data_IF_723205779247
#
_entry.id   IF_723205779247
#
_cell.length_a   1.000
_cell.length_b   1.000
_cell.length_c   1.000
_cell.angle_alpha   90.00
_cell.angle_beta   90.00
_cell.angle_gamma   90.00
#
_symmetry.space_group_name_H-M   'P 1'
#
loop_
_entity.id
_entity.type
_entity.pdbx_description
1 polymer ?
#
# COMPACT_ATOMS: atom_id res chain seq x y z
N UNK A 1 42.48 -20.47 -3.08
CA UNK A 1 41.46 -20.96 -2.82
C UNK A 1 40.68 -20.48 -1.84
N UNK A 2 39.40 -20.02 -1.98
CA UNK A 2 38.75 -18.75 -1.69
C UNK A 2 37.36 -19.25 -1.13
N UNK A 3 37.04 -20.21 0.51
CA UNK A 3 36.55 -20.44 0.46
C UNK A 3 34.83 -19.18 0.31
N UNK A 4 33.72 -19.79 -0.07
CA UNK A 4 32.24 -19.53 -0.06
C UNK A 4 31.95 -19.59 0.93
N UNK A 5 31.35 -18.51 1.79
CA UNK A 5 30.66 -18.76 2.93
C UNK A 5 29.90 -16.93 3.32
N UNK A 6 28.28 -17.44 3.48
CA UNK A 6 27.59 -16.35 3.08
C UNK A 6 27.30 -15.21 4.42
N UNK A 7 27.85 -13.76 3.98
CA UNK A 7 27.84 -12.82 4.97
C UNK A 7 26.42 -12.10 5.42
N UNK A 8 25.62 -12.82 5.92
CA UNK A 8 24.94 -12.16 7.16
C UNK A 8 25.93 -10.97 7.86
N UNK A 9 25.85 -9.86 7.29
CA UNK A 9 25.64 -8.64 8.32
C UNK A 9 25.06 -8.61 9.66
N UNK A 10 25.28 -9.67 10.54
CA UNK A 10 25.28 -9.54 11.89
C UNK A 10 26.16 -9.17 12.46
N UNK A 11 25.80 -8.65 13.82
CA UNK A 11 26.48 -8.33 15.15
C UNK A 11 28.02 -8.74 14.80
N UNK A 12 27.70 -10.15 14.66
CA UNK A 12 29.07 -11.22 14.57
C UNK A 12 29.46 -10.97 13.40
N UNK A 13 29.75 -10.51 12.72
CA UNK A 13 30.50 -10.03 11.53
C UNK A 13 31.05 -9.04 11.41
N UNK A 14 31.09 -8.04 11.91
CA UNK A 14 31.22 -6.53 12.36
C UNK A 14 32.53 -7.41 13.56
N UNK A 15 32.09 -8.09 14.54
CA UNK A 15 32.83 -8.17 15.48
C UNK A 15 33.90 -9.35 14.69
N UNK A 16 33.61 -9.98 13.67
CA UNK A 16 34.94 -10.55 13.26
C UNK A 16 35.88 -9.69 12.64
N UNK A 17 35.48 -8.82 11.43
CA UNK A 17 35.79 -7.67 10.93
C UNK A 17 37.03 -7.31 11.93
N UNK A 18 36.29 -6.45 12.83
CA UNK A 18 36.91 -5.86 14.33
C UNK A 18 38.54 -6.37 14.28
N UNK A 19 37.94 -7.62 14.89
CA UNK A 19 39.25 -8.85 15.33
C UNK A 19 40.07 -8.73 14.41
N UNK A 20 39.70 -8.98 12.76
CA UNK A 20 40.42 -9.04 11.77
C UNK A 20 42.07 -7.81 11.40
N UNK A 21 40.93 -6.46 12.32
CA UNK A 21 41.94 -5.61 11.77
C UNK A 21 43.34 -5.70 12.55
N UNK A 22 44.36 -5.08 12.03
CA UNK A 22 45.80 -4.99 12.52
C UNK A 22 45.54 -4.11 14.19
N UNK A 23 46.81 -4.28 14.91
CA UNK A 23 46.45 -3.84 16.10
C UNK A 23 46.73 -2.00 16.29
N UNK A 24 47.61 -1.91 15.31
CA UNK A 24 48.00 -0.63 15.03
C UNK A 24 46.41 0.08 14.43
N UNK A 25 45.86 -0.74 13.18
CA UNK A 25 44.37 0.20 12.64
C UNK A 25 43.51 0.30 13.94
N UNK A 26 43.32 -0.17 14.37
CA UNK A 26 42.41 -0.09 15.68
C UNK A 26 42.11 0.47 16.51
N UNK A 27 44.00 0.75 17.38
CA UNK A 27 44.17 1.68 18.03
C UNK A 27 44.51 3.33 17.17
N UNK A 28 44.41 3.25 15.90
CA UNK A 28 44.26 5.04 14.98
C UNK A 28 42.89 5.27 14.86
N UNK A 29 41.98 4.09 14.64
CA UNK A 29 40.16 4.38 14.75
C UNK A 29 39.74 4.68 16.00
N UNK A 30 40.55 4.08 17.32
CA UNK A 30 39.64 4.49 18.69
C UNK A 30 40.53 5.94 18.78
N UNK A 31 41.50 6.30 18.71
CA UNK A 31 42.02 7.35 18.63
C UNK A 31 41.20 8.72 18.07
N UNK A 32 41.44 8.38 16.72
CA UNK A 32 40.52 9.28 15.56
C UNK A 32 38.73 9.10 16.23
N UNK A 33 38.12 8.35 16.98
CA UNK A 33 37.18 8.80 17.25
C UNK A 33 37.32 9.51 18.34
N UNK A 34 38.12 8.82 19.09
CA UNK A 34 38.57 9.76 20.83
C UNK A 34 38.10 11.14 20.74
N UNK A 35 39.35 11.41 19.34
CA UNK A 35 40.00 12.97 19.52
C UNK A 35 38.54 13.64 18.53
N UNK A 36 37.61 13.32 18.35
CA UNK A 36 36.69 13.95 16.84
C UNK A 36 35.41 13.50 17.90
N UNK A 37 35.28 12.86 19.07
CA UNK A 37 34.31 12.36 19.43
C UNK A 37 32.68 13.57 19.75
N UNK A 38 33.01 14.16 20.34
CA UNK A 38 32.15 15.46 20.09
C UNK A 38 32.04 16.12 19.17
N UNK A 39 32.43 15.59 18.09
CA UNK A 39 32.13 16.03 16.45
C UNK A 39 31.40 15.22 15.89
N UNK A 40 31.48 13.91 16.21
CA UNK A 40 30.65 12.78 16.08
C UNK A 40 29.25 12.77 16.72
N UNK A 41 29.10 13.53 17.80
CA UNK A 41 28.47 13.84 18.66
C UNK A 41 27.36 14.70 18.44
N UNK A 42 27.74 15.91 17.63
CA UNK A 42 26.82 17.14 17.50
C UNK A 42 26.54 16.22 15.97
N UNK A 43 27.01 15.81 15.44
CA UNK A 43 26.94 15.09 13.95
C UNK A 43 25.82 14.26 14.16
N UNK A 44 25.62 13.46 14.92
CA UNK A 44 24.39 12.37 14.89
C UNK A 44 23.70 12.76 15.34
N UNK A 45 23.70 13.66 16.76
CA UNK A 45 22.53 14.73 17.13
C UNK A 45 21.81 15.55 16.04
N UNK A 46 22.60 16.38 15.31
CA UNK A 46 21.79 17.11 14.53
C UNK A 46 21.11 16.00 13.58
N UNK A 47 21.58 15.35 13.08
CA UNK A 47 20.61 14.45 12.32
C UNK A 47 19.62 14.05 13.16
N UNK A 48 19.83 13.56 14.30
CA UNK A 48 18.46 12.72 15.08
C UNK A 48 17.04 13.86 14.94
N UNK A 49 18.00 15.56 15.38
CA UNK A 49 16.93 16.32 15.74
C UNK A 49 16.53 16.63 14.44
N UNK A 50 16.97 16.62 13.23
CA UNK A 50 16.72 16.98 11.70
C UNK A 50 15.04 16.08 11.68
N UNK A 51 16.03 14.66 12.05
CA UNK A 51 15.13 13.22 11.49
C UNK A 51 14.06 13.57 12.16
N UNK A 52 13.73 13.90 13.74
CA UNK A 52 12.73 13.72 14.65
C UNK A 52 11.93 15.25 14.00
N UNK A 53 12.73 16.31 13.01
CA UNK A 53 11.54 17.33 13.13
C UNK A 53 10.92 17.16 11.24
N UNK A 54 11.82 16.18 10.85
CA UNK A 54 10.99 16.01 9.41
C UNK A 54 9.59 14.48 9.91
N UNK A 55 9.94 13.70 10.77
CA UNK A 55 9.05 13.33 11.61
C UNK A 55 7.97 13.45 11.50
N UNK A 56 7.60 14.40 12.16
CA UNK A 56 7.05 15.45 13.31
C UNK A 56 6.06 16.49 11.94
N UNK A 57 6.58 17.02 11.22
CA UNK A 57 6.03 18.40 9.54
C UNK A 57 5.83 17.47 8.80
N UNK A 58 5.91 15.97 8.75
CA UNK A 58 5.46 14.95 7.94
C UNK A 58 4.20 14.08 8.16
N UNK A 59 3.80 14.14 9.02
CA UNK A 59 2.69 13.89 10.03
C UNK A 59 1.60 13.97 9.76
N UNK A 60 0.59 13.26 9.02
CA UNK A 60 -0.79 13.74 8.31
C UNK A 60 -1.86 13.22 9.10
N UNK A 61 -3.00 13.52 8.96
CA UNK A 61 -4.01 12.70 9.73
C UNK A 61 -4.80 12.04 8.30
N UNK A 62 -5.44 10.47 8.11
CA UNK A 62 -6.00 10.41 7.08
C UNK A 62 -7.16 11.06 6.49
N UNK A 63 -8.18 11.52 5.46
CA UNK A 63 -9.48 12.13 5.20
C UNK A 63 -10.25 10.72 6.29
N UNK A 64 -11.18 11.09 6.65
CA UNK A 64 -12.51 10.35 7.08
C UNK A 64 -11.99 9.67 8.56
N UNK A 65 -11.05 8.80 8.75
CA UNK A 65 -10.69 8.18 9.87
C UNK A 65 -10.24 8.60 10.25
N UNK A 66 -9.13 9.72 10.16
CA UNK A 66 -8.64 10.22 11.26
C UNK A 66 -7.06 9.83 11.75
N UNK A 67 -6.93 8.71 11.19
CA UNK A 67 -5.22 7.56 11.23
C UNK A 67 -4.48 8.68 11.20
N UNK A 68 -3.55 8.60 12.03
CA UNK A 68 -2.07 8.98 11.75
C UNK A 68 -1.32 8.17 10.77
N UNK A 69 -0.38 9.23 9.17
CA UNK A 69 -0.02 8.33 8.57
C UNK A 69 1.68 9.45 7.93
N UNK A 70 2.50 9.10 7.46
CA UNK A 70 3.70 9.89 6.77
C UNK A 70 3.66 9.75 5.90
N UNK A 71 3.82 11.00 5.22
CA UNK A 71 3.28 11.77 3.82
C UNK A 71 4.68 12.09 3.53
N UNK A 72 5.22 11.90 2.81
CA UNK A 72 6.76 12.14 2.43
C UNK A 72 6.73 13.26 0.55
N UNK A 73 5.49 12.52 0.17
CA UNK A 73 4.91 13.24 -0.88
C UNK A 73 3.68 13.71 -0.80
N UNK A 74 3.71 15.03 -1.67
CA UNK A 74 2.39 15.71 -1.55
C UNK A 74 1.79 15.69 -3.08
N UNK A 75 0.58 16.55 -3.01
CA UNK A 75 -0.50 15.83 -4.04
C UNK A 75 0.17 16.20 -5.09
N UNK A 76 1.25 16.92 -5.81
CA UNK A 76 1.85 16.97 -7.22
C UNK A 76 2.59 15.94 -7.29
N UNK A 77 3.46 15.67 -6.44
CA UNK A 77 3.81 14.29 -7.00
C UNK A 77 2.84 12.96 -7.03
N UNK A 78 2.04 12.75 -6.67
CA UNK A 78 0.77 11.89 -6.73
C UNK A 78 0.15 11.82 -7.77
N UNK A 79 0.00 12.97 -8.59
CA UNK A 79 -0.73 13.40 -9.55
C UNK A 79 0.49 12.79 -10.78
N UNK A 80 1.44 13.04 -10.44
CA UNK A 80 2.96 12.78 -11.44
C UNK A 80 2.58 11.36 -12.08
N UNK A 81 2.79 10.38 -10.83
CA UNK A 81 2.95 9.03 -10.31
C UNK A 81 1.58 8.29 -11.30
N UNK A 82 0.36 8.95 -10.61
CA UNK A 82 -0.75 8.49 -11.14
C UNK A 82 -0.94 8.82 -12.79
N UNK A 83 -0.57 9.29 -13.08
CA UNK A 83 -0.52 9.86 -14.66
C UNK A 83 0.48 8.70 -15.96
N UNK A 84 1.76 8.89 -14.57
CA UNK A 84 2.13 7.38 -15.36
C UNK A 84 1.89 6.44 -15.21
N UNK A 85 1.28 5.69 -14.18
CA UNK A 85 0.67 5.15 -13.64
C UNK A 85 -0.53 4.34 -14.68
N UNK A 86 -1.28 5.45 -15.42
CA UNK A 86 -2.28 5.40 -16.17
C UNK A 86 -1.77 5.48 -17.41
N UNK A 87 -0.85 5.90 -17.77
CA UNK A 87 -0.34 5.94 -19.28
C UNK A 87 0.29 4.08 -19.13
N UNK A 88 0.89 3.73 -18.34
CA UNK A 88 1.01 1.94 -18.51
C UNK A 88 -0.16 1.36 -18.78
N UNK A 89 -0.98 1.51 -18.24
CA UNK A 89 -2.28 0.63 -18.38
C UNK A 89 -2.89 0.99 -19.31
N UNK A 90 -2.74 2.20 -19.91
CA UNK A 90 -3.34 2.27 -21.46
C UNK A 90 -2.81 1.72 -22.44
N UNK A 91 -1.54 1.79 -22.67
CA UNK A 91 -0.08 0.72 -23.26
C UNK A 91 -0.35 -0.77 -23.03
N UNK A 92 -1.23 -1.05 -22.33
CA UNK A 92 -1.40 -2.76 -21.78
C UNK A 92 -2.78 -3.07 -22.52
N UNK A 93 -3.73 -1.79 -22.04
CA UNK A 93 -4.97 -2.94 -22.05
C UNK A 93 -6.03 -1.85 -23.10
N UNK A 94 -5.34 -0.51 -23.97
CA UNK A 94 -6.41 0.45 -24.34
C UNK A 94 -6.98 -0.92 -25.30
N UNK A 95 -6.63 -1.63 -26.29
CA UNK A 95 -6.92 -2.26 -27.39
C UNK A 95 -8.27 -3.30 -27.02
N UNK A 96 -8.24 -3.64 -25.25
CA UNK A 96 -9.05 -4.64 -24.85
C UNK A 96 -10.54 -3.65 -24.41
N UNK A 97 -10.28 -2.52 -24.28
CA UNK A 97 -10.93 -1.59 -23.74
C UNK A 97 -12.65 -2.15 -23.99
N UNK A 98 -13.57 -2.14 -23.43
CA UNK A 98 -15.19 -2.23 -23.67
C UNK A 98 -15.52 -0.73 -24.04
N UNK A 99 -16.15 -0.47 -25.75
CA UNK A 99 -16.72 0.77 -25.91
C UNK A 99 -18.08 1.15 -24.88
N UNK A 100 -18.27 2.49 -24.85
CA UNK A 100 -19.18 3.11 -24.03
C UNK A 100 -20.60 2.41 -23.82
N UNK A 101 -20.78 2.16 -25.14
CA UNK A 101 -21.78 1.36 -25.41
C UNK A 101 -22.47 0.17 -24.52
N UNK A 102 -20.94 -0.53 -24.45
CA UNK A 102 -21.39 -1.70 -23.55
C UNK A 102 -22.41 -2.15 -22.33
N UNK A 103 -23.36 -2.82 -22.56
CA UNK A 103 -23.60 -3.12 -20.89
C UNK A 103 -23.18 -3.14 -19.76
N UNK A 104 -22.11 -3.87 -19.85
CA UNK A 104 -20.92 -4.15 -19.06
C UNK A 104 -20.17 -2.91 -18.30
N UNK A 105 -20.22 -1.91 -19.59
CA UNK A 105 -19.37 0.03 -19.23
C UNK A 105 -20.93 0.37 -18.84
N UNK A 106 -21.26 0.67 -18.97
CA UNK A 106 -22.71 0.89 -18.62
C UNK A 106 -23.51 0.83 -17.08
N UNK A 107 -23.25 -0.52 -17.10
CA UNK A 107 -23.23 -0.79 -15.27
C UNK A 107 -22.29 -0.46 -14.76
N UNK A 108 -20.70 -0.59 -15.01
CA UNK A 108 -20.12 0.01 -14.31
C UNK A 108 -20.32 1.90 -13.91
N UNK A 109 -20.53 1.99 -14.74
CA UNK A 109 -20.61 3.94 -15.02
C UNK A 109 -22.19 4.22 -14.04
N UNK A 110 -22.75 3.63 -14.18
CA UNK A 110 -23.80 3.51 -13.10
C UNK A 110 -23.62 3.23 -11.74
N UNK A 111 -22.91 2.46 -11.36
CA UNK A 111 -22.47 2.07 -10.19
C UNK A 111 -21.90 2.80 -9.00
N UNK A 112 -20.30 3.75 -10.25
CA UNK A 112 -19.32 4.52 -9.62
C UNK A 112 -20.24 6.13 -9.46
N UNK A 113 -20.76 5.95 -10.32
CA UNK A 113 -21.57 7.26 -10.97
C UNK A 113 -23.23 7.54 -9.31
N UNK A 114 -23.38 6.73 -9.14
CA UNK A 114 -24.77 6.12 -7.73
C UNK A 114 -23.66 6.36 -6.47
N UNK A 115 -22.64 5.31 -6.04
CA UNK A 115 -21.37 5.90 -5.06
C UNK A 115 -20.84 7.34 -5.15
N UNK A 116 -19.86 7.88 -6.40
CA UNK A 116 -19.73 9.55 -5.79
C UNK A 116 -20.87 10.32 -5.76
N UNK A 117 -22.18 10.13 -6.40
CA UNK A 117 -23.31 11.06 -5.79
C UNK A 117 -23.58 10.83 -4.58
N UNK A 118 -23.93 9.93 -4.18
CA UNK A 118 -24.19 9.42 -2.58
C UNK A 118 -23.54 9.92 -1.65
N UNK A 119 -21.93 10.13 -2.25
CA UNK A 119 -20.83 10.55 -1.24
C UNK A 119 -20.38 11.78 -1.40
N UNK A 120 -21.33 13.05 -2.26
CA UNK A 120 -20.43 13.80 -2.87
C UNK A 120 -20.23 15.29 -1.71
N UNK A 121 -20.80 14.86 -0.33
CA UNK A 121 -20.67 15.95 0.81
C UNK A 121 -19.06 15.36 1.52
N UNK A 122 -18.67 14.32 1.05
CA UNK A 122 -17.22 13.73 1.30
C UNK A 122 -15.89 14.93 0.55
N UNK A 123 -15.73 15.99 0.93
CA UNK A 123 -14.87 16.94 -0.31
C UNK A 123 -14.28 15.59 -1.09
N UNK A 124 -13.21 14.64 -0.76
CA UNK A 124 -12.32 14.06 -1.51
C UNK A 124 -12.80 13.24 -2.14
N UNK A 125 -14.36 13.15 -2.08
CA UNK A 125 -15.17 12.38 -3.51
C UNK A 125 -15.65 13.36 -4.21
N UNK A 126 -15.73 14.33 -4.16
CA UNK A 126 -16.28 15.70 -5.04
C UNK A 126 -15.09 16.29 -5.64
N UNK A 127 -14.04 15.90 -5.16
CA UNK A 127 -12.84 16.38 -5.93
C UNK A 127 -12.21 15.92 -7.01
N UNK A 128 -12.55 14.33 -7.05
CA UNK A 128 -11.97 14.17 -8.09
C UNK A 128 -12.86 13.47 -9.49
N UNK A 129 -12.55 13.39 -10.56
CA UNK A 129 -13.52 12.63 -11.75
C UNK A 129 -13.28 11.70 -12.11
N UNK A 130 -14.68 11.09 -11.85
CA UNK A 130 -14.68 9.17 -12.17
C UNK A 130 -14.52 8.98 -13.37
N UNK A 131 -13.63 8.47 -13.80
CA UNK A 131 -13.25 8.37 -15.53
C UNK A 131 -13.18 6.62 -15.54
N UNK A 132 -14.58 6.10 -16.28
CA UNK A 132 -14.47 4.70 -16.27
C UNK A 132 -13.68 3.53 -17.53
N UNK A 133 -13.26 2.73 -17.03
CA UNK A 133 -12.30 1.96 -17.87
C UNK A 133 -13.02 0.12 -17.31
N UNK A 134 -13.27 -0.16 -18.61
CA UNK A 134 -13.71 -1.73 -18.45
C UNK A 134 -12.91 -2.66 -19.60
N UNK A 135 -12.35 -3.35 -19.23
CA UNK A 135 -11.18 -4.33 -19.35
C UNK A 135 -11.83 -5.59 -19.94
N UNK A 136 -11.95 -5.96 -21.04
CA UNK A 136 -11.99 -7.67 -21.64
C UNK A 136 -10.44 -8.45 -21.14
N UNK A 137 -10.91 -9.10 -20.00
CA UNK A 137 -10.12 -9.57 -19.39
C UNK A 137 -10.57 -10.86 -18.47
N UNK A 138 -10.44 -12.07 -18.65
CA UNK A 138 -10.64 -12.73 -17.62
C UNK A 138 -10.41 -12.66 -16.03
N UNK A 139 -9.66 -11.72 -15.87
CA UNK A 139 -8.95 -11.85 -14.32
C UNK A 139 -10.04 -11.09 -13.53
N UNK A 140 -10.22 -11.36 -12.65
CA UNK A 140 -10.95 -11.02 -11.49
C UNK A 140 -10.02 -9.80 -10.68
N UNK A 141 -10.72 -8.70 -11.28
CA UNK A 141 -10.07 -7.43 -10.88
C UNK A 141 -10.51 -5.89 -10.67
N UNK A 142 -10.52 -5.45 -9.97
CA UNK A 142 -10.66 -3.95 -10.53
C UNK A 142 -9.25 -3.02 -9.61
N UNK A 143 -8.90 -1.78 -9.50
CA UNK A 143 -8.78 -0.88 -9.10
C UNK A 143 -8.33 0.41 -9.59
N UNK A 144 -8.75 1.81 -8.35
CA UNK A 144 -8.52 3.01 -8.62
C UNK A 144 -7.59 3.26 -8.68
N UNK A 145 -6.84 4.45 -9.71
CA UNK A 145 -6.13 5.17 -9.65
C UNK A 145 -6.28 6.52 -8.82
N UNK A 146 -5.58 7.22 -7.91
CA UNK A 146 -5.21 8.00 -7.33
C UNK A 146 -6.00 9.79 -7.67
N UNK A 147 -5.88 9.37 -9.18
CA UNK A 147 -6.58 10.53 -10.13
C UNK A 147 -7.75 10.38 -10.33
N UNK A 148 -8.85 9.40 -10.06
CA UNK A 148 -10.55 8.85 -9.90
C UNK A 148 -10.50 8.04 -12.02
N UNK A 149 -9.60 7.56 -11.74
CA UNK A 149 -9.46 6.55 -13.03
C UNK A 149 -9.47 5.31 -12.65
N UNK A 150 -10.74 4.73 -13.11
CA UNK A 150 -11.80 3.31 -12.78
C UNK A 150 -11.24 2.77 -13.57
N UNK A 151 -10.60 1.13 -12.88
CA UNK A 151 -10.27 0.12 -14.34
C UNK A 151 -11.06 -1.64 -13.48
N UNK A 152 -11.85 -2.01 -14.32
CA UNK A 152 -12.81 -2.84 -13.79
C UNK A 152 -12.50 -3.97 -14.98
N UNK A 153 -12.45 -4.95 -14.81
CA UNK A 153 -11.94 -6.71 -15.51
C UNK A 153 -13.41 -7.00 -15.39
N UNK A 154 -13.69 -7.60 -16.86
CA UNK A 154 -14.54 -9.00 -17.01
C UNK A 154 -14.97 -9.97 -16.21
N UNK A 155 -13.58 -10.42 -15.89
CA UNK A 155 -13.39 -11.29 -14.84
C UNK A 155 -14.36 -11.10 -13.65
N UNK A 156 -14.15 -10.05 -13.46
CA UNK A 156 -14.38 -9.43 -11.76
C UNK A 156 -15.81 -9.42 -11.87
N UNK A 157 -16.61 -9.15 -13.15
CA UNK A 157 -17.48 -8.43 -13.11
C UNK A 157 -18.59 -10.18 -13.30
N UNK A 158 -18.26 -11.42 -14.09
CA UNK A 158 -18.40 -12.63 -14.03
C UNK A 158 -18.13 -12.77 -12.80
N UNK A 159 -17.75 -12.59 -11.54
CA UNK A 159 -17.26 -13.04 -10.44
C UNK A 159 -18.43 -13.09 -9.24
N UNK A 160 -18.81 -11.50 -9.55
CA UNK A 160 -19.95 -10.86 -8.55
C UNK A 160 -21.46 -11.83 -8.98
N UNK A 161 -21.67 -11.78 -7.59
CA UNK A 161 -23.45 -12.16 -7.81
C UNK A 161 -24.17 -10.97 -7.93
N UNK A 162 -24.42 -10.06 -7.94
CA UNK A 162 -25.18 -8.81 -8.02
C UNK A 162 -24.67 -7.65 -8.17
N UNK A 163 -25.60 -6.72 -7.92
CA UNK A 163 -24.94 -5.11 -7.81
C UNK A 163 -24.75 -4.71 -6.44
N UNK A 164 -25.01 -5.27 -5.39
CA UNK A 164 -24.61 -5.12 -4.00
C UNK A 164 -23.12 -5.32 -3.82
N UNK A 165 -22.51 -6.45 -3.91
CA UNK A 165 -21.20 -6.80 -4.50
C UNK A 165 -20.14 -5.78 -4.98
N UNK A 166 -20.70 -5.79 -6.21
CA UNK A 166 -20.38 -4.41 -7.27
C UNK A 166 -19.77 -3.51 -6.38
N UNK A 167 -21.28 -3.27 -5.75
CA UNK A 167 -20.98 -1.43 -5.15
C UNK A 167 -20.13 -1.59 -4.39
N UNK A 168 -19.93 -2.48 -3.67
CA UNK A 168 -19.00 -3.26 -2.33
C UNK A 168 -17.70 -2.85 -2.61
N UNK A 169 -17.28 -3.94 -3.83
CA UNK A 169 -15.79 -3.87 -4.33
C UNK A 169 -15.53 -2.61 -4.69
N UNK A 170 -16.28 -1.94 -5.65
CA UNK A 170 -15.82 -0.27 -5.91
C UNK A 170 -16.16 0.93 -5.14
N UNK A 171 -16.91 0.54 -4.10
CA UNK A 171 -16.78 1.04 -3.04
C UNK A 171 -15.10 1.35 -1.87
N UNK A 172 -14.92 0.32 -2.14
CA UNK A 172 -13.28 0.01 -1.25
C UNK A 172 -12.45 0.21 -2.40
N UNK A 173 -12.29 -0.03 -3.74
CA UNK A 173 -12.08 1.25 -4.51
C UNK A 173 -11.57 2.37 -4.85
N UNK A 174 -12.91 2.78 -3.87
CA UNK A 174 -13.18 4.05 -4.31
C UNK A 174 -12.54 4.85 -2.74
N UNK A 175 -12.50 3.29 -1.34
CA UNK A 175 -11.90 4.66 -0.63
C UNK A 175 -10.47 4.20 -0.20
N UNK A 176 -9.99 3.43 -1.11
CA UNK A 176 -8.22 3.45 -1.20
C UNK A 176 -7.89 4.52 -2.21
N UNK A 177 -8.58 4.98 -3.11
CA UNK A 177 -8.47 6.36 -3.60
C UNK A 177 -8.26 7.40 -2.79
N UNK A 178 -9.67 7.96 -2.44
CA UNK A 178 -9.68 9.03 -1.66
C UNK A 178 -9.50 8.80 0.32
N UNK A 179 -8.52 8.22 0.46
CA UNK A 179 -7.52 7.62 1.73
C UNK A 179 -6.40 8.11 0.93
N UNK A 180 -6.30 8.17 -0.19
CA UNK A 180 -4.67 7.92 -0.74
C UNK A 180 -3.85 7.15 -0.55
N UNK A 181 -4.23 5.61 -0.08
CA UNK A 181 -3.33 4.68 0.02
C UNK A 181 -2.15 4.19 -0.66
N UNK A 182 -2.59 4.53 -2.02
CA UNK A 182 -0.80 4.68 -2.54
C UNK A 182 0.07 5.69 -2.40
N UNK A 183 -0.35 6.58 -2.19
CA UNK A 183 0.64 7.95 -1.72
C UNK A 183 1.19 7.82 -0.39
N UNK A 184 0.53 6.97 0.78
CA UNK A 184 1.23 6.77 1.87
C UNK A 184 1.67 5.63 1.76
N UNK A 185 1.82 4.74 1.17
CA UNK A 185 2.87 3.08 0.46
C UNK A 185 4.13 3.75 0.12
N UNK A 186 3.61 4.86 -1.00
CA UNK A 186 4.80 4.85 -1.53
C UNK A 186 6.03 6.37 -0.66
N UNK A 187 5.35 7.05 0.05
CA UNK A 187 5.69 7.92 1.06
C UNK A 187 7.05 6.73 1.97
N UNK A 188 6.03 5.72 2.61
CA UNK A 188 6.34 4.47 3.40
C UNK A 188 7.88 4.08 2.79
N UNK A 189 7.64 3.54 1.59
CA UNK A 189 8.78 3.26 1.06
C UNK A 189 9.99 3.75 0.61
N UNK A 190 9.76 5.35 -0.35
CA UNK A 190 10.83 6.02 -0.16
C UNK A 190 11.51 6.28 1.07
N UNK A 191 10.46 6.93 2.33
CA UNK A 191 11.24 6.85 3.51
C UNK A 191 12.03 5.67 3.86
N UNK A 192 11.76 4.59 3.80
CA UNK A 192 12.79 3.34 4.32
C UNK A 192 13.68 3.10 3.17
N UNK A 193 14.13 4.02 2.06
CA UNK A 193 15.01 4.01 1.24
C UNK A 193 16.00 4.78 1.42
N UNK A 194 15.44 5.99 1.84
CA UNK A 194 16.41 7.34 2.28
C UNK A 194 16.81 6.62 3.02
N UNK A 195 16.46 6.10 4.55
CA UNK A 195 17.04 6.04 5.70
C UNK A 195 18.10 4.30 5.73
N UNK A 196 17.58 3.42 4.67
CA UNK A 196 18.51 2.27 3.78
C UNK A 196 19.84 3.10 3.56
N UNK A 197 19.95 4.55 2.91
CA UNK A 197 20.78 4.82 2.33
C UNK A 197 21.97 5.42 3.17
N UNK A 198 21.30 6.12 4.45
CA UNK A 198 22.09 6.84 5.35
C UNK A 198 22.73 5.58 5.81
N UNK A 199 22.16 4.41 6.08
CA UNK A 199 22.67 3.01 6.84
C UNK A 199 23.91 2.63 6.16
N UNK A 200 23.58 2.59 4.83
CA UNK A 200 24.64 2.03 4.25
C UNK A 200 25.37 3.01 4.02
N UNK A 201 25.50 4.36 3.66
CA UNK A 201 27.06 4.96 3.59
C UNK A 201 27.62 5.12 5.04
N UNK A 202 27.15 5.04 5.89
CA UNK A 202 27.73 5.18 7.26
C UNK A 202 28.23 3.89 7.47
N UNK A 203 27.97 2.50 7.25
CA UNK A 203 28.48 1.21 6.62
C UNK A 203 29.58 0.90 5.94
N UNK A 204 29.55 1.95 4.67
CA UNK A 204 30.54 2.25 3.61
C UNK A 204 31.77 2.83 4.18
N UNK A 205 31.65 3.91 4.68
CA UNK A 205 32.63 4.73 5.78
C UNK A 205 33.14 4.05 6.94
N UNK A 206 33.21 2.91 7.60
CA UNK A 206 33.48 2.11 8.66
C UNK A 206 34.24 0.85 7.69
N UNK A 207 33.47 0.75 6.48
CA UNK A 207 34.01 -0.95 6.04
C UNK A 207 33.51 -0.25 4.18
N UNK A 208 34.53 0.23 3.62
CA UNK A 208 34.64 -0.06 2.29
C UNK A 208 34.37 -1.33 1.19
N UNK A 209 33.74 -2.09 1.69
CA UNK A 209 33.88 -3.51 0.79
C UNK A 209 32.24 -3.07 0.01
N UNK A 210 32.51 -3.20 -1.26
CA UNK A 210 31.28 -3.37 -2.20
C UNK A 210 30.12 -4.86 -1.65
N UNK A 211 30.44 -5.81 -1.05
CA UNK A 211 29.59 -6.71 -0.84
C UNK A 211 28.71 -6.38 0.35
N UNK A 212 29.55 -5.23 1.19
CA UNK A 212 28.53 -5.24 2.18
C UNK A 212 27.00 -4.34 2.01
N UNK A 213 26.89 -3.71 0.54
CA UNK A 213 26.41 -2.90 -0.37
C UNK A 213 24.95 -3.66 -0.60
N UNK A 214 25.79 -4.90 -1.30
CA UNK A 214 24.54 -5.71 -2.06
C UNK A 214 23.64 -6.42 -1.06
N UNK A 215 24.64 -7.03 0.46
CA UNK A 215 24.18 -7.29 1.51
C UNK A 215 22.93 -6.69 1.83
N UNK A 216 23.47 -5.29 2.44
CA UNK A 216 22.30 -4.14 2.29
C UNK A 216 21.03 -4.05 1.71
N UNK A 217 21.19 -3.88 0.27
CA UNK A 217 19.48 -3.96 -0.47
C UNK A 217 18.84 -5.10 -0.22
N UNK A 218 19.30 -6.10 -0.27
CA UNK A 218 18.88 -7.70 -0.18
C UNK A 218 18.03 -8.20 0.92
N UNK A 219 18.72 -7.04 2.78
CA UNK A 219 18.00 -7.21 3.81
C UNK A 219 17.08 -5.99 3.60
N UNK A 220 17.21 -4.49 3.01
CA UNK A 220 15.90 -3.57 2.97
C UNK A 220 14.61 -4.52 1.91
N UNK A 221 15.31 -5.26 0.61
CA UNK A 221 14.33 -5.42 0.09
C UNK A 221 13.31 -6.45 0.94
N UNK A 222 13.59 -7.35 1.56
CA UNK A 222 13.18 -8.53 2.55
C UNK A 222 12.42 -7.36 3.42
N UNK A 223 12.41 -6.49 4.46
CA UNK A 223 12.33 -5.70 5.48
C UNK A 223 11.16 -5.16 4.55
N UNK A 224 11.49 -4.65 3.14
CA UNK A 224 9.85 -3.88 2.70
C UNK A 224 9.30 -4.84 2.11
N UNK A 225 9.61 -5.76 1.70
CA UNK A 225 8.19 -7.56 1.76
C UNK A 225 7.71 -7.40 2.78
N UNK A 226 8.34 -7.83 4.13
CA UNK A 226 7.81 -8.02 5.03
C UNK A 226 6.94 -7.20 6.06
N UNK A 227 6.88 -5.49 5.71
CA UNK A 227 6.29 -4.78 6.30
C UNK A 227 4.82 -4.42 5.17
N UNK A 228 5.28 -4.84 3.95
CA UNK A 228 4.37 -4.63 3.07
C UNK A 228 3.21 -5.82 2.69
N UNK A 229 3.97 -7.22 2.63
CA UNK A 229 2.79 -8.31 2.36
C UNK A 229 2.39 -8.89 4.65
N UNK A 230 2.18 -7.85 5.20
CA UNK A 230 2.06 -8.34 6.25
C UNK A 230 0.92 -7.07 7.64
N UNK A 231 1.50 -6.62 8.05
CA UNK A 231 1.09 -5.31 8.66
C UNK A 231 0.43 -4.36 8.78
N UNK A 232 0.98 -3.84 7.92
CA UNK A 232 1.17 -2.36 7.59
C UNK A 232 -0.14 -2.53 6.11
N UNK A 233 -0.11 -3.26 4.66
CA UNK A 233 -1.18 -3.32 4.17
C UNK A 233 -2.60 -3.72 4.96
N UNK A 234 -2.43 -4.60 5.80
CA UNK A 234 -4.09 -5.50 6.02
C UNK A 234 -4.27 -4.21 7.21
N UNK A 235 -3.94 -2.60 7.68
CA UNK A 235 -4.17 -1.95 8.41
C UNK A 235 -4.97 -0.72 7.12
N UNK A 236 -4.31 -1.04 5.65
CA UNK A 236 -4.69 -0.04 4.82
C UNK A 236 -6.13 -0.76 4.70
N UNK A 237 -6.24 -1.68 4.28
CA UNK A 237 -7.00 -2.54 4.02
C UNK A 237 -8.65 -2.68 4.96
N UNK A 238 -7.86 -2.72 6.08
CA UNK A 238 -9.37 -3.14 7.30
C UNK A 238 -9.45 -0.98 7.04
N UNK A 239 -9.07 -0.16 6.85
CA UNK A 239 -9.77 1.01 6.47
C UNK A 239 -10.63 1.13 5.37
N UNK A 240 -9.96 0.74 4.01
CA UNK A 240 -10.70 0.59 2.85
C UNK A 240 -11.48 -0.22 2.90
N UNK A 241 -11.59 -1.26 3.94
CA UNK A 241 -13.14 -1.62 4.38
C UNK A 241 -14.04 -1.25 4.96
N UNK A 242 -13.54 -0.51 6.21
CA UNK A 242 -14.76 0.27 7.01
C UNK A 242 -15.16 1.55 6.26
N UNK A 243 -14.58 2.13 5.33
CA UNK A 243 -14.22 3.22 4.47
C UNK A 243 -15.65 2.91 3.55
N UNK A 244 -15.33 1.93 2.44
CA UNK A 244 -15.88 1.64 1.71
C UNK A 244 -17.26 0.61 1.70
N UNK A 245 -17.61 0.43 3.18
CA UNK A 245 -18.83 -0.09 3.57
C UNK A 245 -19.97 1.13 4.14
N UNK A 246 -19.18 2.26 4.35
CA UNK A 246 -19.62 3.16 4.66
C UNK A 246 -20.13 4.08 3.26
N UNK A 247 -19.55 4.13 2.27
CA UNK A 247 -19.70 4.29 1.09
C UNK A 247 -21.23 3.78 0.11
N UNK A 248 -20.33 2.68 0.31
CA UNK A 248 -22.18 1.31 0.18
C UNK A 248 -23.48 1.84 0.70
N UNK A 249 -23.25 1.65 2.38
CA UNK A 249 -24.73 2.13 3.00
C UNK A 249 -25.25 3.31 2.97
N UNK A 250 -24.33 4.55 3.01
CA UNK A 250 -24.98 5.65 2.38
C UNK A 250 -25.44 5.73 0.78
N UNK A 251 -24.79 4.56 0.04
CA UNK A 251 -25.75 4.51 -1.18
C UNK A 251 -26.94 3.76 -0.87
N UNK A 252 -27.23 3.04 -0.06
CA UNK A 252 -28.68 2.37 0.21
C UNK A 252 -28.07 1.01 -0.72
N UNK A 253 -26.66 0.41 -0.32
CA UNK A 253 -26.13 -0.86 -1.06
C UNK A 253 -26.40 -1.67 0.07
N UNK A 254 -26.70 -3.04 0.20
CA UNK A 254 -26.73 -3.93 0.97
C UNK A 254 -25.84 -4.35 1.14
N UNK A 255 -24.95 -4.03 2.23
CA UNK A 255 -23.45 -4.03 2.95
C UNK A 255 -23.19 -5.70 3.11
N UNK A 256 -24.33 -6.01 3.80
CA UNK A 256 -24.37 -7.80 4.13
C UNK A 256 -23.36 -8.73 3.09
N UNK A 257 -23.57 -7.92 1.15
CA UNK A 257 -22.92 -8.59 0.74
C UNK A 257 -21.55 -8.46 0.56
N UNK A 258 -20.61 -7.56 1.15
CA UNK A 258 -19.61 -7.93 0.98
C UNK A 258 -19.02 -9.21 2.06
N UNK A 259 -19.56 -9.44 3.20
CA UNK A 259 -19.22 -10.41 3.86
C UNK A 259 -19.44 -11.86 3.15
N UNK A 260 -20.45 -11.88 2.23
CA UNK A 260 -20.59 -13.06 1.55
C UNK A 260 -19.54 -13.37 0.08
N UNK A 261 -19.39 -11.97 -0.51
CA UNK A 261 -18.36 -11.87 -1.56
C UNK A 261 -16.67 -12.50 -1.07
N UNK A 262 -16.14 -11.97 0.40
CA UNK A 262 -15.31 -12.55 0.48
C UNK A 262 -15.68 -14.30 1.02
N UNK A 263 -16.34 -14.69 1.92
CA UNK A 263 -16.43 -15.77 1.94
C UNK A 263 -16.55 -16.89 0.72
N UNK A 264 -17.46 -16.62 -0.69
CA UNK A 264 -16.77 -17.31 -1.58
C UNK A 264 -15.15 -16.84 -2.56
N UNK A 265 -14.76 -16.20 -2.19
CA UNK A 265 -13.50 -15.87 -2.69
C UNK A 265 -12.54 -16.64 -1.74
N UNK A 266 -12.56 -16.95 -0.27
CA UNK A 266 -12.02 -17.69 0.54
C UNK A 266 -12.56 -19.35 -0.04
N UNK A 267 -13.50 -19.83 -0.25
CA UNK A 267 -14.16 -21.03 -0.59
C UNK A 267 -13.59 -21.30 -1.85
N UNK A 268 -13.54 -20.23 -3.01
CA UNK A 268 -12.67 -20.84 -4.27
C UNK A 268 -11.24 -20.69 -3.90
N UNK A 269 -10.77 -20.16 -3.34
CA UNK A 269 -9.40 -20.21 -3.17
C UNK A 269 -8.75 -21.69 -2.54
N UNK A 270 -9.55 -22.11 -1.75
CA UNK A 270 -9.77 -23.39 -1.11
C UNK A 270 -9.97 -24.38 -2.18
N UNK A 271 -11.00 -24.49 -2.55
CA UNK A 271 -11.42 -25.10 -3.70
C UNK A 271 -10.61 -25.38 -4.74
N UNK A 272 -10.25 -24.78 -5.10
CA UNK A 272 -9.11 -24.93 -6.74
C UNK A 272 -7.86 -25.10 -6.43
N UNK A 273 -7.42 -24.86 -4.93
CA UNK A 273 -5.88 -25.97 -4.62
C UNK A 273 -5.10 -25.61 -5.08
N UNK A 274 -5.03 -24.37 -6.60
CA UNK A 274 -3.67 -23.64 -6.99
C UNK A 274 -3.21 -22.41 -6.69
N UNK A 275 -2.23 -22.33 -6.72
CA UNK A 275 -1.44 -21.29 -5.76
C UNK A 275 -1.45 -19.65 -6.73
N UNK A 276 -2.42 -20.00 -7.35
CA UNK A 276 -3.30 -18.38 -8.56
C UNK A 276 -4.06 -18.21 -7.51
N UNK A 277 -4.08 -17.13 -6.58
CA UNK A 277 -5.10 -16.77 -6.34
C UNK A 277 -5.85 -15.30 -7.20
N UNK A 278 -6.74 -15.67 -7.24
CA UNK A 278 -7.36 -14.23 -8.22
C UNK A 278 -6.41 -12.76 -7.98
N UNK A 279 -6.59 -11.86 -9.07
CA UNK A 279 -5.38 -10.93 -8.71
C UNK A 279 -5.59 -10.03 -7.65
N UNK A 280 -7.17 -9.56 -7.87
CA UNK A 280 -7.76 -8.87 -6.25
C UNK A 280 -7.50 -9.55 -5.12
N UNK A 281 -7.17 -10.78 -5.24
CA UNK A 281 -7.34 -11.47 -3.76
C UNK A 281 -4.98 -10.76 -3.38
N UNK A 282 -4.37 -10.62 -4.67
CA UNK A 282 -3.09 -10.77 -4.31
C UNK A 282 -2.82 -9.35 -3.93
N UNK A 283 -3.48 -8.72 -4.91
CA UNK A 283 -3.29 -6.70 -4.59
C UNK A 283 -3.69 -7.05 -3.26
N UNK A 284 -5.12 -7.21 -2.91
CA UNK A 284 -5.43 -7.19 -1.54
C UNK A 284 -5.57 -7.86 -0.92
N UNK A 285 -4.58 -8.18 0.15
CA UNK A 285 -4.33 -9.58 0.61
C UNK A 285 -5.07 -9.63 1.94
N UNK A 286 -5.98 -10.64 2.08
CA UNK A 286 -7.00 -10.25 3.30
C UNK A 286 -6.16 -11.08 4.55
N UNK A 287 -6.40 -10.40 5.41
CA UNK A 287 -6.42 -11.18 6.98
C UNK A 287 -6.99 -12.43 7.25
N UNK A 288 -6.55 -12.99 8.15
CA UNK A 288 -7.53 -14.35 8.96
C UNK A 288 -8.66 -13.44 9.03
N UNK A 289 -9.71 -13.97 8.68
CA UNK A 289 -11.58 -13.85 8.97
C UNK A 289 -11.43 -12.43 8.22
N UNK A 290 -11.06 -11.93 7.24
CA UNK A 290 -11.63 -10.58 6.65
C UNK A 290 -13.26 -10.73 6.39
N UNK A 291 -13.90 -11.40 5.77
CA UNK A 291 -15.20 -11.87 6.04
C UNK A 291 -15.81 -11.84 7.87
N UNK A 292 -15.43 -11.68 8.53
CA UNK A 292 -15.96 -11.45 9.96
C UNK A 292 -15.66 -10.42 10.40
N UNK A 293 -14.94 -9.50 9.87
CA UNK A 293 -14.26 -8.42 10.47
C UNK A 293 -15.30 -7.68 9.94
N UNK A 294 -15.81 -7.66 8.32
CA UNK A 294 -16.88 -7.12 7.82
C UNK A 294 -18.47 -6.97 8.26
N UNK A 295 -18.36 -8.25 8.92
CA UNK A 295 -19.79 -8.55 9.94
C UNK A 295 -19.75 -7.78 10.96
N UNK A 296 -18.82 -7.80 11.45
CA UNK A 296 -18.11 -6.65 12.82
C UNK A 296 -18.88 -4.89 12.39
N UNK A 297 -18.21 -4.96 11.27
CA UNK A 297 -18.18 -3.58 11.19
C UNK A 297 -19.56 -3.15 10.29
N UNK A 298 -20.51 -4.11 9.63
CA UNK A 298 -21.84 -3.95 9.33
C UNK A 298 -22.26 -3.21 10.34
N UNK A 299 -22.94 -4.05 11.42
CA UNK A 299 -23.90 -2.83 12.55
C UNK A 299 -23.76 -1.51 13.07
N UNK A 300 -22.28 -1.37 12.73
CA UNK A 300 -21.94 -0.41 12.90
C UNK A 300 -22.35 0.77 12.26
N UNK A 301 -21.90 0.37 10.69
CA UNK A 301 -21.91 1.47 9.82
C UNK A 301 -23.42 1.07 9.57
N UNK A 302 -24.35 0.42 9.35
CA UNK A 302 -25.62 0.81 8.92
C UNK A 302 -26.54 1.45 10.52
N UNK A 303 -25.86 1.89 11.63
CA UNK A 303 -26.33 2.42 12.52
C UNK A 303 -25.79 4.25 12.16
N UNK A 304 -24.81 4.51 11.43
CA UNK A 304 -24.05 5.70 11.18
C UNK A 304 -25.01 6.28 10.41
N UNK A 305 -24.83 5.12 9.37
CA UNK A 305 -25.51 6.18 7.97
C UNK A 305 -27.16 6.37 8.10
N UNK A 306 -27.79 6.05 9.37
CA UNK A 306 -29.58 5.96 9.37
C UNK A 306 -30.09 4.52 8.26
N UNK A 307 -29.22 3.24 7.70
CA UNK A 307 -29.85 2.82 6.95
C UNK A 307 -30.45 1.82 7.64
N UNK A 308 -31.72 1.51 7.53
CA UNK A 308 -32.39 0.57 8.35
C UNK A 308 -32.22 -1.20 7.63
N UNK A 309 -31.49 -2.24 8.50
CA UNK A 309 -31.35 -3.23 7.95
C UNK A 309 -33.02 -3.79 7.79
N UNK A 310 -33.63 -4.31 6.95
CA UNK A 310 -34.61 -4.82 6.57
C UNK A 310 -34.37 -5.94 5.96
#
# INVERSE_FOLDING_TARGET
>A
MCPKLPVFVSYRSIRKWWKALPPNKRELLKENVRTNKWKILLGVSSLGVLFVVFYFTHLEETPITGRARLLVFGKEHLRQLSQVEYSMWMEKYESKMLPETDARYQLVKRVVGHLSESNKDIPQVSALTWAIHVVDEPEVNAFVLPNGEVFVFTGLLNAVSDIHQLSFILGHEIAHAVLEHAIEKASLVHFLDFLSLIFLTMIWAICPHDILAVVGQRIQSKLQEFIFDRPYSRTLEAEADKVGLQFAAKACVDVRASSVFWQLMELVETIKGEPKLPEWLSTHPSHENRAEHLDRLIPEVSRAEGTVLL
#
